data_IF_772212764888
#
_entry.id   IF_772212764888
#
_cell.length_a   1.000
_cell.length_b   1.000
_cell.length_c   1.000
_cell.angle_alpha   90.00
_cell.angle_beta   90.00
_cell.angle_gamma   90.00
#
_symmetry.space_group_name_H-M   'P 1'
#
loop_
_entity.id
_entity.type
_entity.pdbx_description
1 polymer ?
#
# COMPACT_ATOMS: atom_id res chain seq x y z
N UNK A 1 -25.36 -9.22 -1.16
CA UNK A 1 -24.23 -9.22 -0.78
C UNK A 1 -23.20 -7.75 -1.24
N UNK A 2 -23.12 -7.67 -1.83
CA UNK A 2 -22.39 -6.05 -2.72
C UNK A 2 -22.74 -4.90 -1.67
N UNK A 3 -23.95 -4.74 -1.78
CA UNK A 3 -24.81 -3.75 -0.90
C UNK A 3 -24.11 -3.96 0.58
N UNK A 4 -23.66 -4.71 1.48
CA UNK A 4 -23.22 -5.22 2.50
C UNK A 4 -22.45 -4.46 2.82
N UNK A 5 -21.31 -5.05 1.65
CA UNK A 5 -20.09 -4.78 1.53
C UNK A 5 -19.39 -3.31 1.16
N UNK A 6 -20.43 -2.73 0.23
CA UNK A 6 -20.49 -0.83 0.42
C UNK A 6 -20.63 -0.46 1.59
N UNK A 7 -21.64 -0.63 2.63
CA UNK A 7 -22.56 0.27 3.71
C UNK A 7 -21.07 0.01 5.10
N UNK A 8 -21.06 -1.21 5.17
CA UNK A 8 -20.27 -1.70 5.97
C UNK A 8 -18.95 -0.81 6.39
N UNK A 9 -18.61 0.33 6.65
CA UNK A 9 -17.92 1.14 6.84
C UNK A 9 -16.32 0.29 7.85
N UNK A 10 -16.80 0.00 9.39
CA UNK A 10 -16.13 -0.24 10.05
C UNK A 10 -15.60 -1.60 10.49
N UNK A 11 -14.49 -1.63 10.56
CA UNK A 11 -14.21 -3.50 10.78
C UNK A 11 -13.17 -3.98 9.39
N UNK A 12 -12.57 -5.35 9.47
CA UNK A 12 -12.32 -5.95 8.43
C UNK A 12 -13.29 -6.27 7.70
N UNK A 13 -13.49 -6.18 6.24
CA UNK A 13 -14.41 -6.71 5.62
C UNK A 13 -13.47 -7.80 4.56
N UNK A 14 -13.73 -8.80 3.47
CA UNK A 14 -13.04 -9.72 2.61
C UNK A 14 -14.09 -9.70 1.70
N UNK A 15 -13.96 -9.64 0.83
CA UNK A 15 -14.87 -9.95 -0.70
C UNK A 15 -14.68 -11.06 -1.65
N UNK A 16 -15.34 -12.26 -1.33
CA UNK A 16 -14.27 -13.31 -2.19
C UNK A 16 -15.02 -13.40 -3.33
N UNK A 17 -15.09 -13.07 -4.65
CA UNK A 17 -16.26 -13.13 -5.88
C UNK A 17 -15.19 -13.26 -7.23
N UNK A 18 -15.50 -13.92 -8.10
CA UNK A 18 -15.18 -14.46 -9.36
C UNK A 18 -14.37 -13.10 -10.16
N UNK A 19 -13.68 -13.56 -11.37
CA UNK A 19 -13.54 -12.51 -12.58
C UNK A 19 -14.36 -11.73 -12.91
N UNK A 20 -14.56 -10.39 -13.15
CA UNK A 20 -15.75 -9.67 -13.26
C UNK A 20 -17.13 -9.35 -13.04
N UNK A 21 -16.96 -9.98 -11.83
CA UNK A 21 -18.07 -10.03 -10.73
C UNK A 21 -18.22 -8.46 -9.98
N UNK A 22 -17.70 -7.57 -10.40
CA UNK A 22 -17.98 -6.39 -10.10
C UNK A 22 -17.16 -5.82 -8.99
N UNK A 23 -16.47 -6.77 -8.49
CA UNK A 23 -15.03 -6.50 -7.12
C UNK A 23 -14.45 -4.29 -6.99
N UNK A 24 -14.21 -4.54 -7.96
CA UNK A 24 -13.29 -2.57 -8.00
C UNK A 24 -14.81 -2.05 -7.92
N UNK A 25 -15.87 -2.27 -8.59
CA UNK A 25 -17.32 -1.51 -8.54
C UNK A 25 -17.65 -0.90 -6.82
N UNK A 26 -17.69 -2.58 -6.40
CA UNK A 26 -17.81 -2.53 -4.84
C UNK A 26 -16.43 -1.71 -4.51
N UNK A 27 -15.07 -1.82 -4.44
CA UNK A 27 -14.95 -0.65 -3.62
C UNK A 27 -14.98 0.85 -4.14
N UNK A 28 -14.82 1.21 -5.56
CA UNK A 28 -15.46 2.45 -5.83
C UNK A 28 -16.60 2.97 -5.27
N UNK A 29 -17.80 2.08 -4.74
CA UNK A 29 -19.09 2.30 -4.22
C UNK A 29 -18.77 2.37 -2.71
N UNK A 30 -17.84 1.51 -2.28
CA UNK A 30 -17.57 2.03 -0.67
C UNK A 30 -16.78 2.95 -0.40
N UNK A 31 -15.86 3.35 -1.24
CA UNK A 31 -15.00 4.42 -1.07
C UNK A 31 -15.95 6.09 -1.15
N UNK A 32 -17.03 6.10 -2.26
CA UNK A 32 -17.87 6.60 -2.32
C UNK A 32 -18.57 7.07 -1.05
N UNK A 33 -19.43 5.91 -0.96
CA UNK A 33 -20.05 5.88 0.20
C UNK A 33 -19.29 6.54 1.66
N UNK A 34 -18.69 6.15 1.90
CA UNK A 34 -17.88 6.24 2.82
C UNK A 34 -17.30 7.95 3.22
N UNK A 35 -16.61 8.49 2.06
CA UNK A 35 -16.71 9.96 2.02
C UNK A 35 -17.78 10.58 1.97
N UNK A 36 -19.25 10.24 1.24
CA UNK A 36 -20.40 10.95 1.48
C UNK A 36 -21.35 10.49 2.35
N UNK A 37 -21.49 9.88 3.42
CA UNK A 37 -22.39 9.53 3.92
C UNK A 37 -21.61 8.91 5.39
N UNK A 38 -20.11 8.35 5.45
CA UNK A 38 -19.83 7.83 6.21
C UNK A 38 -20.39 6.60 6.26
N UNK A 39 -20.82 6.36 7.91
CA UNK A 39 -21.16 5.30 8.81
C UNK A 39 -22.93 4.83 8.72
N UNK A 40 -23.52 6.26 8.31
CA UNK A 40 -24.97 6.76 8.12
C UNK A 40 -26.06 5.34 7.90
N UNK A 41 -25.45 4.16 7.56
CA UNK A 41 -26.37 3.00 7.19
C UNK A 41 -26.44 2.11 8.32
N UNK A 42 -25.42 2.23 9.15
CA UNK A 42 -25.32 1.41 10.49
C UNK A 42 -25.57 2.40 11.71
N UNK A 43 -25.78 3.77 11.71
CA UNK A 43 -26.21 4.46 12.79
C UNK A 43 -27.20 4.59 13.48
N UNK A 44 -27.57 4.12 14.52
CA UNK A 44 -29.06 3.97 15.15
C UNK A 44 -29.46 4.84 15.90
N UNK A 45 -28.66 6.37 15.78
CA UNK A 45 -28.47 7.36 16.55
C UNK A 45 -29.58 8.25 16.37
N UNK A 46 -30.99 8.10 17.24
CA UNK A 46 -32.30 9.17 16.94
C UNK A 46 -31.36 10.77 16.60
N UNK A 47 -31.64 11.36 15.74
CA UNK A 47 -31.69 12.92 15.59
C UNK A 47 -32.65 13.44 15.45
N UNK A 48 -32.70 14.99 15.99
CA UNK A 48 -33.85 15.74 15.57
C UNK A 48 -33.28 16.41 13.90
N UNK A 49 -34.63 15.92 13.62
CA UNK A 49 -34.46 16.43 11.92
C UNK A 49 -35.79 17.55 12.42
N UNK A 50 -35.62 19.09 11.28
CA UNK A 50 -36.48 19.69 10.96
C UNK A 50 -37.47 19.34 10.60
N UNK A 51 -38.63 20.22 10.47
CA UNK A 51 -39.57 19.68 9.82
C UNK A 51 -39.47 19.46 8.05
N UNK A 52 -38.84 20.20 7.24
CA UNK A 52 -38.10 20.61 6.18
C UNK A 52 -37.35 19.54 5.53
N UNK A 53 -36.36 19.50 6.93
CA UNK A 53 -35.79 17.90 6.80
C UNK A 53 -36.16 16.44 6.67
N UNK A 54 -37.04 16.52 7.26
CA UNK A 54 -38.59 15.28 7.33
C UNK A 54 -39.06 14.85 6.16
N UNK A 55 -39.68 16.38 5.45
CA UNK A 55 -40.32 15.82 4.39
C UNK A 55 -39.50 16.33 3.33
N UNK A 56 -38.31 16.75 2.76
CA UNK A 56 -37.19 16.10 2.00
C UNK A 56 -36.95 14.62 2.49
N UNK A 57 -36.42 13.71 2.87
CA UNK A 57 -36.03 12.46 3.31
C UNK A 57 -37.12 11.81 2.70
N UNK A 58 -38.76 11.96 2.89
CA UNK A 58 -40.18 11.35 2.58
C UNK A 58 -40.21 11.35 1.31
N UNK A 59 -39.64 12.60 0.31
CA UNK A 59 -39.72 12.82 -0.91
C UNK A 59 -38.97 12.39 -1.55
N UNK A 60 -37.34 12.21 -0.99
CA UNK A 60 -36.60 11.82 -1.99
C UNK A 60 -36.36 10.54 -2.38
N UNK A 61 -36.77 9.39 -2.17
CA UNK A 61 -37.11 7.92 -2.90
C UNK A 61 -37.84 8.44 -4.37
N UNK A 62 -38.51 9.26 -4.51
CA UNK A 62 -39.30 9.77 -6.16
C UNK A 62 -39.04 10.95 -6.62
N UNK A 63 -37.73 11.57 -6.05
CA UNK A 63 -37.17 12.69 -6.54
C UNK A 63 -35.88 12.24 -7.69
N UNK A 64 -36.14 13.16 -8.59
CA UNK A 64 -34.89 13.38 -9.37
C UNK A 64 -33.17 13.15 -8.90
N UNK A 65 -32.22 11.95 -8.83
CA UNK A 65 -30.98 11.87 -8.12
C UNK A 65 -29.73 13.00 -8.85
N UNK A 66 -30.41 14.34 -8.42
CA UNK A 66 -29.70 15.22 -9.27
C UNK A 66 -28.47 15.38 -8.08
N UNK A 67 -27.08 16.01 -8.44
CA UNK A 67 -26.06 15.90 -7.41
C UNK A 67 -26.56 17.46 -6.05
N UNK A 68 -27.12 18.19 -6.88
CA UNK A 68 -27.81 18.63 -5.61
C UNK A 68 -28.68 18.12 -4.39
N UNK A 69 -29.43 17.28 -5.11
CA UNK A 69 -30.40 16.27 -4.04
C UNK A 69 -29.56 15.48 -3.43
N UNK A 70 -28.63 15.00 -4.34
CA UNK A 70 -27.52 13.96 -3.35
C UNK A 70 -26.80 14.24 -2.28
N UNK A 71 -26.65 15.72 -2.58
CA UNK A 71 -25.43 16.52 -1.61
C UNK A 71 -26.28 16.76 -0.37
N UNK A 72 -27.69 17.39 -0.33
CA UNK A 72 -28.52 17.62 0.51
C UNK A 72 -28.82 16.58 1.07
N UNK A 73 -29.42 15.46 1.01
CA UNK A 73 -28.80 14.27 1.02
C UNK A 73 -27.96 13.86 2.31
N UNK A 74 -26.76 13.70 1.46
CA UNK A 74 -25.70 13.78 2.84
C UNK A 74 -25.56 14.80 3.76
N UNK A 75 -25.92 15.76 3.36
CA UNK A 75 -25.81 16.94 4.69
C UNK A 75 -26.97 16.31 5.87
N UNK A 76 -27.99 16.20 6.04
CA UNK A 76 -28.98 15.46 6.40
C UNK A 76 -28.59 14.08 6.97
N UNK A 77 -28.00 13.19 6.59
CA UNK A 77 -28.24 11.76 6.63
C UNK A 77 -26.70 10.96 7.26
N UNK A 78 -24.97 12.22 6.81
CA UNK A 78 -24.02 11.50 7.04
C UNK A 78 -23.77 11.47 8.43
N UNK A 79 -23.11 10.77 8.82
CA UNK A 79 -22.19 10.26 10.22
C UNK A 79 -21.08 10.10 9.84
N UNK A 80 -19.95 10.72 10.43
CA UNK A 80 -18.51 10.85 10.31
C UNK A 80 -18.26 10.52 8.95
N UNK A 81 -18.52 11.34 8.23
CA UNK A 81 -17.68 11.21 6.63
C UNK A 81 -16.08 11.20 6.62
N UNK A 82 -15.78 10.30 5.84
CA UNK A 82 -14.29 9.80 5.51
C UNK A 82 -13.60 10.83 4.70
N UNK A 83 -12.56 11.25 5.33
CA UNK A 83 -11.80 12.49 4.51
C UNK A 83 -10.64 11.43 3.44
N UNK A 84 -10.89 12.02 2.32
CA UNK A 84 -10.17 11.47 1.07
C UNK A 84 -8.68 11.32 1.23
N UNK A 85 -7.85 11.81 2.35
CA UNK A 85 -6.57 11.71 2.78
C UNK A 85 -6.41 10.36 3.78
N UNK A 86 -7.73 10.04 4.24
CA UNK A 86 -7.52 8.77 5.04
C UNK A 86 -7.56 7.92 4.58
N UNK A 87 -7.97 7.29 3.42
CA UNK A 87 -7.83 6.29 2.37
C UNK A 87 -7.25 5.76 1.77
N UNK A 88 -6.20 5.14 1.93
CA UNK A 88 -5.32 3.88 0.99
C UNK A 88 -6.05 3.24 0.20
N UNK A 89 -5.86 3.38 -0.87
CA UNK A 89 -6.41 2.31 -2.20
C UNK A 89 -5.52 1.64 -2.74
N UNK A 90 -5.08 0.45 -2.45
CA UNK A 90 -4.23 -0.48 -3.34
C UNK A 90 -4.56 -1.31 -4.26
N UNK A 91 -3.72 -1.40 -5.24
CA UNK A 91 -3.96 -2.44 -6.68
C UNK A 91 -2.68 -2.87 -6.98
N UNK A 92 -2.77 -3.68 -7.60
CA UNK A 92 -1.32 -4.74 -7.67
C UNK A 92 -0.40 -3.86 -9.56
N UNK A 93 -1.58 -3.29 -10.10
CA UNK A 93 -0.52 -2.20 -11.38
C UNK A 93 -0.68 -1.03 -10.97
N UNK A 94 -0.02 -0.48 -11.76
CA UNK A 94 -0.31 1.20 -11.88
C UNK A 94 -1.28 1.74 -13.11
N UNK A 95 -1.24 0.80 -13.75
CA UNK A 95 -2.62 1.11 -14.80
C UNK A 95 -3.69 1.31 -14.19
N UNK A 96 -3.75 -0.50 -13.31
CA UNK A 96 -4.97 -0.58 -12.37
C UNK A 96 -5.27 0.41 -11.64
N UNK A 97 -4.56 1.54 -10.77
CA UNK A 97 -4.42 2.57 -9.75
C UNK A 97 -4.75 3.63 -10.69
N UNK A 98 -4.57 3.91 -11.74
CA UNK A 98 -4.73 4.97 -12.44
C UNK A 98 -6.18 4.89 -13.32
N UNK A 99 -6.54 3.85 -13.45
CA UNK A 99 -8.33 3.41 -13.45
C UNK A 99 -9.18 3.36 -12.42
N UNK A 100 -8.45 2.78 -11.43
CA UNK A 100 -9.49 3.50 -9.82
C UNK A 100 -9.76 4.61 -9.23
N UNK A 101 -8.74 5.59 -9.82
CA UNK A 101 -9.14 7.17 -9.70
C UNK A 101 -9.90 7.54 -10.24
N UNK A 102 -9.64 6.81 -11.44
CA UNK A 102 -10.51 8.05 -12.56
C UNK A 102 -12.04 7.38 -12.38
N UNK A 103 -12.24 5.95 -11.99
CA UNK A 103 -13.42 5.58 -11.55
C UNK A 103 -13.79 6.93 -10.42
N UNK A 104 -13.11 6.84 -9.34
CA UNK A 104 -13.33 7.76 -8.75
C UNK A 104 -13.46 9.07 -8.30
N UNK A 105 -13.10 9.36 -9.41
CA UNK A 105 -13.35 11.19 -9.90
C UNK A 105 -14.48 10.92 -10.39
N UNK A 106 -14.83 9.95 -11.09
CA UNK A 106 -15.91 10.43 -12.14
C UNK A 106 -17.30 10.12 -11.12
N UNK A 107 -17.25 9.52 -10.38
CA UNK A 107 -18.43 9.42 -9.24
C UNK A 107 -18.33 10.48 -7.85
N UNK A 108 -17.57 10.96 -7.30
CA UNK A 108 -17.39 12.05 -6.36
C UNK A 108 -16.28 13.55 -6.68
N UNK A 109 -16.01 13.54 -7.85
CA UNK A 109 -15.49 14.79 -8.10
C UNK A 109 -14.00 14.79 -7.81
N UNK A 110 -13.39 16.03 -7.92
CA UNK A 110 -11.99 16.20 -7.54
C UNK A 110 -11.70 15.94 -6.42
N UNK A 111 -12.23 15.98 -4.95
CA UNK A 111 -12.11 15.74 -3.81
C UNK A 111 -11.51 14.11 -3.77
N UNK A 112 -11.79 13.12 -4.92
CA UNK A 112 -11.17 11.71 -5.16
C UNK A 112 -9.37 11.99 -5.63
N UNK A 113 -9.15 13.07 -6.20
CA UNK A 113 -7.63 13.19 -6.65
C UNK A 113 -6.65 13.13 -5.13
N UNK A 114 -7.31 13.70 -3.71
CA UNK A 114 -7.16 13.38 -2.72
C UNK A 114 -6.49 12.01 -1.89
N UNK A 115 -7.41 10.81 -2.71
CA UNK A 115 -7.03 9.33 -2.21
C UNK A 115 -5.62 8.79 -2.44
N UNK A 116 -5.46 8.07 -2.21
CA UNK A 116 -4.19 7.63 -2.02
C UNK A 116 -4.26 6.29 -2.58
N UNK A 117 -4.53 6.52 -4.12
CA UNK A 117 -4.88 5.00 -5.03
C UNK A 117 -3.61 5.12 -5.89
N UNK A 118 -2.79 3.46 -5.34
CA UNK A 118 -1.23 2.96 -5.83
C UNK A 118 -1.34 2.08 -5.56
N UNK A 119 -0.33 1.48 -5.76
CA UNK A 119 0.92 -0.06 -5.93
C UNK A 119 0.54 -0.27 -4.63
N UNK A 120 1.39 -1.23 -4.05
CA UNK A 120 2.22 -1.08 -2.94
C UNK A 120 3.44 -0.49 -2.73
N UNK A 121 4.27 -0.83 -3.96
CA UNK A 121 5.70 -0.15 -3.98
C UNK A 121 5.36 1.84 -4.37
N UNK A 122 4.46 1.49 -4.88
CA UNK A 122 4.25 3.13 -4.99
C UNK A 122 3.76 3.98 -3.72
N UNK A 123 2.86 3.78 -2.66
CA UNK A 123 2.75 3.52 -1.27
C UNK A 123 4.07 3.84 -0.35
N UNK A 124 4.97 2.28 -0.88
CA UNK A 124 6.28 2.86 0.06
C UNK A 124 7.11 3.35 -0.10
N UNK A 125 7.10 3.86 -1.25
CA UNK A 125 8.38 5.07 -2.27
C UNK A 125 7.73 6.05 -1.51
N UNK A 126 6.39 6.80 -1.41
CA UNK A 126 5.99 7.69 -0.93
C UNK A 126 5.66 7.57 0.37
N UNK A 127 6.27 6.88 1.18
CA UNK A 127 6.80 6.50 2.73
C UNK A 127 8.31 7.18 3.23
N UNK A 128 8.96 6.15 2.15
CA UNK A 128 10.30 6.13 1.99
C UNK A 128 11.20 8.03 1.69
N UNK A 129 10.40 8.49 0.87
CA UNK A 129 10.70 9.44 0.16
C UNK A 129 10.72 10.89 1.75
N UNK A 130 9.77 10.42 2.71
CA UNK A 130 9.63 11.37 4.08
C UNK A 130 10.42 10.93 4.91
N UNK A 131 10.49 9.73 5.19
CA UNK A 131 10.59 9.12 6.54
C UNK A 131 12.22 8.19 6.86
N UNK A 132 12.73 7.71 5.34
CA UNK A 132 13.94 7.20 5.25
C UNK A 132 15.17 7.46 5.78
N UNK A 133 15.24 8.55 5.91
CA UNK A 133 16.41 9.27 7.25
C UNK A 133 16.79 8.54 8.20
N UNK A 134 15.25 8.19 9.24
CA UNK A 134 15.71 7.59 9.97
C UNK A 134 16.39 6.15 10.15
N UNK A 135 16.81 5.90 8.97
CA UNK A 135 17.24 4.63 8.39
C UNK A 135 18.36 5.05 7.88
N UNK A 136 19.16 6.10 8.16
CA UNK A 136 20.26 6.71 6.96
C UNK A 136 20.17 6.53 5.91
N UNK A 137 19.48 6.55 5.52
CA UNK A 137 19.76 6.89 3.74
C UNK A 137 19.32 8.60 3.80
N UNK A 138 19.51 9.23 2.74
CA UNK A 138 18.84 10.56 1.70
C UNK A 138 17.80 10.38 1.41
N UNK A 139 16.54 11.24 1.52
CA UNK A 139 15.45 11.13 0.95
C UNK A 139 15.40 10.86 -0.83
N UNK A 140 16.32 11.87 -1.24
CA UNK A 140 16.50 11.40 -3.13
C UNK A 140 17.63 10.39 -3.08
N UNK A 141 17.12 9.22 -2.23
CA UNK A 141 17.43 8.17 -3.09
C UNK A 141 17.43 7.18 -4.33
N UNK A 142 18.01 7.05 -4.95
CA UNK A 142 17.98 6.03 -6.31
C UNK A 142 17.25 4.94 -6.18
N UNK A 143 16.31 4.89 -7.05
CA UNK A 143 15.90 3.02 -6.96
C UNK A 143 16.26 2.66 -8.51
N UNK A 144 17.07 1.45 -7.63
CA UNK A 144 17.75 0.45 -8.92
C UNK A 144 17.07 -0.28 -9.86
N UNK A 145 17.36 -0.74 -10.62
CA UNK A 145 16.41 -1.40 -11.67
C UNK A 145 17.40 -3.10 -11.46
N UNK A 146 16.91 -3.93 -12.02
CA UNK A 146 17.39 -5.00 -12.34
C UNK A 146 18.73 -5.23 -12.79
N UNK A 147 19.03 -4.23 -13.83
CA UNK A 147 20.46 -4.15 -14.42
C UNK A 147 21.43 -3.35 -13.22
N UNK A 148 20.98 -2.73 -12.38
CA UNK A 148 21.97 -2.09 -11.86
C UNK A 148 22.13 -3.13 -10.70
N UNK A 149 20.87 -3.73 -9.86
CA UNK A 149 21.38 -4.70 -9.04
C UNK A 149 22.40 -5.82 -9.40
N UNK A 150 22.15 -6.15 -10.62
CA UNK A 150 23.14 -7.07 -11.03
C UNK A 150 24.65 -6.56 -10.77
N UNK A 151 24.37 -5.57 -11.63
CA UNK A 151 25.88 -4.82 -11.40
C UNK A 151 26.70 -4.92 -10.06
N UNK A 152 25.82 -4.70 -8.84
CA UNK A 152 26.07 -4.37 -7.94
C UNK A 152 27.22 -5.28 -6.88
N UNK A 153 25.62 -6.62 -7.88
CA UNK A 153 26.36 -8.62 -7.09
C UNK A 153 26.93 -8.31 -7.72
N UNK A 154 27.55 -8.52 -8.78
CA UNK A 154 28.85 -8.80 -9.67
C UNK A 154 30.28 -8.26 -9.25
N UNK A 155 29.64 -6.74 -8.79
CA UNK A 155 31.10 -6.07 -8.14
C UNK A 155 31.23 -6.32 -6.88
N UNK A 156 30.06 -6.73 -5.86
CA UNK A 156 30.60 -7.82 -4.36
C UNK A 156 31.02 -8.60 -5.22
N UNK A 157 30.78 -9.54 -5.66
CA UNK A 157 31.40 -10.85 -6.32
C UNK A 157 32.69 -10.61 -6.63
N UNK A 158 33.65 -10.03 -7.22
CA UNK A 158 34.39 -9.24 -7.51
C UNK A 158 35.70 -9.52 -6.56
N UNK A 159 34.87 -8.20 -5.26
CA UNK A 159 35.48 -7.86 -4.11
C UNK A 159 35.72 -9.18 -3.46
N UNK A 160 34.84 -9.81 -3.09
CA UNK A 160 35.04 -11.21 -2.38
C UNK A 160 36.06 -12.53 -3.23
N UNK A 161 36.46 -12.08 -4.28
CA UNK A 161 37.23 -13.17 -5.42
C UNK A 161 36.81 -14.08 -5.70
N UNK A 162 35.19 -14.04 -5.97
CA UNK A 162 34.03 -14.92 -6.46
C UNK A 162 34.38 -14.95 -7.97
N UNK A 163 34.72 -16.40 -8.53
CA UNK A 163 34.38 -16.45 -9.51
C UNK A 163 32.86 -16.52 -10.58
N UNK A 164 32.83 -15.74 -11.36
CA UNK A 164 31.05 -15.89 -11.98
C UNK A 164 30.95 -17.10 -12.46
N UNK A 165 32.07 -17.96 -13.13
CA UNK A 165 31.58 -18.98 -13.29
C UNK A 165 31.00 -20.43 -12.82
N UNK A 166 31.69 -20.22 -11.47
CA UNK A 166 31.25 -21.25 -10.31
C UNK A 166 30.34 -20.99 -9.92
N UNK A 167 30.15 -19.40 -9.21
CA UNK A 167 28.84 -18.67 -8.78
C UNK A 167 28.20 -17.82 -9.36
N UNK A 168 26.55 -18.16 -9.88
CA UNK A 168 25.93 -17.43 -10.85
C UNK A 168 25.77 -16.29 -10.58
N UNK A 169 25.72 -15.14 -10.43
CA UNK A 169 25.17 -13.93 -9.91
C UNK A 169 23.55 -13.89 -9.88
N UNK A 170 22.74 -14.55 -10.95
CA UNK A 170 21.19 -14.34 -10.84
C UNK A 170 21.06 -15.62 -9.10
N UNK A 171 22.02 -16.27 -9.29
CA UNK A 171 21.37 -17.20 -7.81
C UNK A 171 21.33 -16.12 -6.60
N UNK A 172 22.56 -15.69 -6.41
CA UNK A 172 22.92 -14.91 -5.27
C UNK A 172 21.72 -13.73 -5.28
N UNK A 173 21.04 -13.11 -6.52
CA UNK A 173 20.15 -12.12 -6.41
C UNK A 173 18.98 -12.84 -6.23
N UNK A 174 18.41 -13.61 -6.45
CA UNK A 174 17.15 -14.59 -6.28
C UNK A 174 17.33 -14.84 -4.59
N UNK A 175 18.50 -15.38 -4.55
CA UNK A 175 18.72 -15.76 -2.49
C UNK A 175 18.65 -14.76 -1.44
N UNK A 176 19.17 -13.19 -2.09
CA UNK A 176 18.90 -11.68 -1.23
C UNK A 176 17.55 -11.81 -1.73
N UNK A 177 16.96 -11.85 -2.90
CA UNK A 177 15.58 -11.03 -2.83
C UNK A 177 14.71 -11.86 -1.72
N UNK A 178 14.76 -13.41 -2.14
CA UNK A 178 14.07 -14.32 -0.88
C UNK A 178 14.62 -14.16 0.63
N UNK A 179 15.47 -13.72 0.84
CA UNK A 179 15.65 -12.96 2.55
C UNK A 179 15.33 -11.43 3.09
N UNK A 180 15.13 -10.71 1.78
CA UNK A 180 14.29 -9.99 2.02
C UNK A 180 12.56 -9.42 1.68
N UNK A 181 12.16 -10.57 0.89
CA UNK A 181 10.91 -11.27 1.36
C UNK A 181 10.49 -11.78 2.40
N UNK A 182 11.32 -12.36 3.43
CA UNK A 182 11.40 -12.69 4.39
C UNK A 182 11.54 -12.18 5.70
N UNK A 183 11.96 -10.80 5.23
CA UNK A 183 12.41 -9.58 6.03
C UNK A 183 13.58 -10.44 7.30
N UNK A 184 14.81 -11.05 6.45
CA UNK A 184 15.78 -10.94 6.96
C UNK A 184 17.08 -9.90 6.45
N UNK A 185 17.81 -9.34 7.25
CA UNK A 185 18.84 -9.04 7.37
C UNK A 185 20.09 -9.54 6.44
N UNK A 186 21.03 -9.11 6.13
CA UNK A 186 22.13 -9.55 6.18
C UNK A 186 23.07 -10.16 7.86
N UNK A 187 22.62 -9.55 8.47
CA UNK A 187 23.33 -9.60 9.99
C UNK A 187 22.39 -10.76 10.32
N UNK A 188 21.30 -11.06 9.99
CA UNK A 188 20.28 -12.15 10.34
C UNK A 188 20.48 -13.44 9.59
N UNK A 189 20.74 -13.53 8.13
CA UNK A 189 21.60 -14.19 7.12
C UNK A 189 22.36 -14.66 7.93
N UNK A 190 23.56 -14.33 8.33
CA UNK A 190 25.05 -14.68 8.12
C UNK A 190 25.14 -15.40 9.29
N UNK A 191 24.92 -15.54 10.78
CA UNK A 191 24.79 -16.70 11.22
C UNK A 191 24.17 -18.10 10.98
N UNK A 192 23.20 -17.54 10.02
CA UNK A 192 21.63 -18.89 9.50
C UNK A 192 22.60 -19.89 8.19
N UNK A 193 23.04 -18.80 7.77
CA UNK A 193 24.00 -19.39 6.21
C UNK A 193 25.60 -20.62 7.34
N UNK A 194 25.94 -19.68 8.31
CA UNK A 194 27.06 -20.24 8.45
C UNK A 194 26.36 -21.72 9.37
N UNK A 195 25.19 -21.88 9.92
CA UNK A 195 24.71 -23.14 10.30
C UNK A 195 24.58 -24.26 9.33
N UNK A 196 24.12 -23.41 8.57
CA UNK A 196 23.17 -24.97 7.71
C UNK A 196 24.72 -25.77 6.70
N UNK A 197 25.96 -24.89 6.82
CA UNK A 197 27.33 -25.74 6.51
C UNK A 197 27.35 -25.50 4.52
N UNK A 198 26.62 -25.41 3.99
CA UNK A 198 26.21 -25.25 2.54
C UNK A 198 27.38 -24.01 2.20
N UNK A 199 27.85 -24.37 1.34
CA UNK A 199 29.07 -23.55 1.05
C UNK A 199 28.24 -22.25 0.20
N UNK A 200 27.13 -22.39 -0.68
CA UNK A 200 26.64 -21.61 -1.61
C UNK A 200 25.64 -20.37 -0.19
N UNK A 201 25.10 -20.81 0.60
CA UNK A 201 24.94 -20.32 1.44
C UNK A 201 25.63 -19.19 2.51
N UNK A 202 26.76 -19.70 2.30
CA UNK A 202 27.95 -18.70 3.28
C UNK A 202 28.46 -17.39 2.15
N UNK A 203 28.73 -18.39 0.94
CA UNK A 203 28.83 -16.97 0.35
C UNK A 203 27.62 -16.17 -0.26
N UNK A 204 26.82 -16.34 0.02
CA UNK A 204 25.56 -15.56 -0.33
C UNK A 204 25.49 -14.41 0.75
N UNK A 205 26.08 -14.94 2.25
CA UNK A 205 25.54 -14.32 2.94
C UNK A 205 26.94 -12.98 3.49
N UNK A 206 28.20 -12.90 2.51
CA UNK A 206 28.91 -12.34 2.29
C UNK A 206 28.68 -11.53 1.06
N UNK A 207 28.49 -11.64 0.01
CA UNK A 207 27.62 -11.10 -0.77
C UNK A 207 26.61 -10.35 -0.80
N UNK A 208 25.56 -10.70 0.47
CA UNK A 208 24.54 -10.22 0.83
C UNK A 208 24.72 -8.52 1.71
N UNK A 209 26.10 -9.21 2.27
CA UNK A 209 26.62 -8.07 3.72
C UNK A 209 26.95 -6.61 2.28
N UNK A 210 27.95 -7.17 1.63
CA UNK A 210 28.24 -6.23 0.76
C UNK A 210 27.71 -5.45 0.08
N UNK A 211 26.66 -6.41 -1.09
CA UNK A 211 25.28 -5.68 -1.39
C UNK A 211 24.84 -4.39 -1.08
N UNK A 212 24.53 -5.12 0.15
CA UNK A 212 23.92 -3.97 0.73
C UNK A 212 24.47 -2.66 1.15
N UNK A 213 25.62 -3.10 1.71
CA UNK A 213 26.67 -1.94 2.20
C UNK A 213 26.57 -1.35 0.96
N UNK A 214 27.15 -1.48 -0.17
CA UNK A 214 27.16 -0.84 -1.57
C UNK A 214 25.81 0.11 -1.78
N UNK A 215 24.54 -0.60 -2.13
CA UNK A 215 23.56 0.57 -2.24
C UNK A 215 23.47 1.68 -0.69
N UNK A 216 23.81 1.20 -0.05
CA UNK A 216 23.59 2.07 1.30
C UNK A 216 24.77 3.24 1.04
N UNK A 217 25.92 2.74 0.98
CA UNK A 217 26.72 3.73 0.53
C UNK A 217 26.86 4.79 -0.39
N UNK A 218 25.44 4.45 -1.68
CA UNK A 218 25.47 4.99 -2.85
C UNK A 218 23.86 5.70 -2.49
N UNK A 219 23.19 5.93 -1.16
CA UNK A 219 22.32 6.09 -0.97
C UNK A 219 21.06 5.67 -2.04
N UNK A 220 21.28 4.58 -2.26
CA UNK A 220 20.34 3.72 -3.20
C UNK A 220 19.27 2.42 -2.72
N UNK A 221 18.24 2.45 -3.23
CA UNK A 221 17.74 1.00 -3.10
C UNK A 221 17.27 0.09 -4.35
N UNK A 222 17.07 -0.79 -4.01
CA UNK A 222 16.35 -1.80 -5.17
C UNK A 222 15.27 -1.85 -4.80
N UNK A 223 14.01 -2.84 -5.83
CA UNK A 223 12.93 -3.03 -5.97
C UNK A 223 12.66 -3.42 -4.54
N UNK A 224 13.28 -4.45 -4.04
CA UNK A 224 12.81 -5.61 -2.79
C UNK A 224 12.66 -4.71 -1.21
N UNK A 225 13.97 -3.59 -1.71
CA UNK A 225 14.28 -3.09 -0.50
C UNK A 225 12.78 -1.64 -0.22
N UNK A 226 11.91 -1.60 -1.31
CA UNK A 226 11.18 -0.26 -1.21
C UNK A 226 10.00 -0.87 -0.19
N UNK A 227 9.61 -2.34 -0.52
CA UNK A 227 8.70 -3.18 0.72
C UNK A 227 9.63 -3.55 2.06
N UNK A 228 10.67 -3.72 1.90
CA UNK A 228 11.77 -4.13 3.06
C UNK A 228 12.09 -3.20 4.45
N UNK A 229 12.39 -2.34 3.30
CA UNK A 229 12.83 -0.46 4.67
C UNK A 229 11.42 -0.21 4.90
N UNK A 230 10.48 0.05 4.04
CA UNK A 230 8.71 0.12 4.68
C UNK A 230 8.64 -0.27 5.86
N UNK A 231 8.96 -1.51 5.55
CA UNK A 231 8.40 -2.50 6.98
C UNK A 231 9.50 -2.26 8.26
N UNK A 232 10.57 -2.02 7.70
CA UNK A 232 11.84 -2.13 8.74
C UNK A 232 11.51 -0.50 9.68
N UNK A 233 11.35 0.17 8.82
CA UNK A 233 10.76 1.73 9.51
C UNK A 233 9.61 1.46 10.44
N UNK A 234 9.03 0.67 10.23
CA UNK A 234 7.51 0.99 11.13
C UNK A 234 8.04 -0.07 12.22
N UNK A 235 9.03 -1.29 12.13
CA UNK A 235 9.21 -2.33 13.50
C UNK A 235 10.28 -1.20 14.21
N UNK A 236 10.92 -0.27 13.73
CA UNK A 236 12.21 0.37 13.91
C UNK A 236 11.54 1.05 14.83
N UNK A 237 10.42 2.28 14.40
CA UNK A 237 10.32 3.77 14.80
C UNK A 237 8.70 3.89 14.79
N UNK A 238 7.72 3.63 16.07
CA UNK A 238 6.68 3.32 16.67
C UNK A 238 6.06 4.39 16.28
N UNK A 239 6.78 5.98 16.08
CA UNK A 239 6.02 7.12 16.51
C UNK A 239 5.73 7.55 14.77
N UNK A 240 6.85 6.84 13.83
CA UNK A 240 6.39 6.57 12.51
C UNK A 240 4.90 5.79 12.23
N UNK A 241 5.63 4.72 12.26
CA UNK A 241 4.08 3.41 12.29
C UNK A 241 2.46 4.20 12.97
N UNK A 242 3.10 4.96 13.86
CA UNK A 242 1.77 5.45 14.65
C UNK A 242 1.10 6.85 13.63
N UNK A 243 2.33 7.64 13.24
CA UNK A 243 1.75 9.15 12.17
C UNK A 243 0.78 7.95 11.13
N UNK A 244 1.43 6.62 10.26
CA UNK A 244 0.45 6.32 9.35
C UNK A 244 -0.48 5.77 9.06
N UNK A 245 -0.71 5.11 10.91
CA UNK A 245 -2.07 4.67 11.44
C UNK A 245 -3.48 5.78 11.09
N UNK A 246 -2.57 6.87 11.73
CA UNK A 246 -3.74 7.49 12.40
C UNK A 246 -4.08 8.63 10.24
N UNK A 247 -3.16 9.03 9.65
CA UNK A 247 -3.56 9.02 8.30
C UNK A 247 -4.48 7.75 7.90
N UNK A 248 -3.86 6.85 7.58
CA UNK A 248 -4.96 6.04 6.70
C UNK A 248 -5.46 4.94 7.60
N UNK A 249 -6.69 5.40 8.21
CA UNK A 249 -7.17 5.10 8.73
C UNK A 249 -8.39 3.56 8.37
N UNK A 250 -7.77 3.94 6.77
CA UNK A 250 -9.17 2.59 5.48
C UNK A 250 -8.05 2.71 4.78
N UNK A 251 -7.79 1.29 4.67
CA UNK A 251 -7.30 0.59 3.38
C UNK A 251 -8.02 -0.63 3.21
N UNK A 252 -7.78 -0.12 1.49
CA UNK A 252 -8.35 -1.22 0.72
C UNK A 252 -7.69 -1.97 -0.37
N UNK A 253 -7.54 -3.25 -0.28
CA UNK A 253 -6.78 -3.61 -1.48
C UNK A 253 -7.44 -4.61 -2.08
N UNK A 254 -7.64 -3.98 -3.91
CA UNK A 254 -7.85 -4.71 -4.77
C UNK A 254 -7.01 -5.64 -4.95
N UNK A 255 -7.59 -6.97 -5.51
CA UNK A 255 -7.11 -7.87 -6.36
C UNK A 255 -6.06 -8.92 -4.81
N UNK A 256 -6.95 -9.00 -3.74
CA UNK A 256 -6.00 -9.30 -2.34
C UNK A 256 -5.31 -10.73 -2.26
N UNK A 257 -5.83 -11.55 -3.56
CA UNK A 257 -4.98 -12.64 -3.89
C UNK A 257 -3.59 -12.76 -4.30
N UNK A 258 -3.48 -11.54 -5.20
CA UNK A 258 -1.99 -11.37 -5.87
C UNK A 258 -1.22 -10.77 -4.68
N UNK A 259 -1.29 -10.25 -3.45
CA UNK A 259 -0.45 -9.76 -2.66
C UNK A 259 0.42 -10.89 -1.95
#
# INVERSE_FOLDING_TARGET
MQRRAVFRVKGAVLIIAGAGSGKTTVLCNRIANMMRFGNAYLDETVRGLTPEQEQFLQDFPAMEKTPENAERLAEIVAVEPVQPWNILAITFTNKAAGELRQRLIDMIGEDAEKINASTFHSACVKILRREIENLGYQRSFTIYDDDDSKRIIKDAMKKLNLDEKVFNPKVFKNMISRCKDKMISPEEYAPMANASGELMEKRCAEVYTEYQSALRSASAVDFDDIIYLTVKLFEDFPDVLSHYQHLYKYIMVDEYQDT
#
